data_IF_143992790720
#
_entry.id   IF_143992790720
#
_cell.length_a   1.000
_cell.length_b   1.000
_cell.length_c   1.000
_cell.angle_alpha   90.00
_cell.angle_beta   90.00
_cell.angle_gamma   90.00
#
_symmetry.space_group_name_H-M   'P 1'
#
loop_
_entity.id
_entity.type
_entity.pdbx_description
1 polymer ?
#
# COMPACT_ATOMS: atom_id res chain seq x y z
N UNK A 1 4.99 -67.15 -17.00
CA UNK A 1 4.48 -67.93 -16.10
C UNK A 1 4.28 -67.53 -14.53
N UNK A 2 2.80 -67.59 -13.79
CA UNK A 2 1.86 -68.07 -13.80
C UNK A 2 0.91 -66.79 -13.04
N UNK A 3 -0.35 -66.25 -13.14
CA UNK A 3 -1.48 -66.25 -12.89
C UNK A 3 -1.80 -66.18 -11.38
N UNK A 4 -2.80 -65.48 -10.68
CA UNK A 4 -4.47 -64.39 -11.38
C UNK A 4 -4.86 -64.41 -10.04
N UNK A 5 -5.68 -62.80 -10.41
CA UNK A 5 -6.93 -62.23 -10.18
C UNK A 5 -7.66 -63.19 -8.97
N UNK A 6 -8.27 -62.79 -7.80
CA UNK A 6 -10.05 -62.80 -7.40
C UNK A 6 -10.49 -61.47 -7.34
N UNK A 7 -10.70 -60.54 -7.80
CA UNK A 7 -12.44 -60.42 -7.91
C UNK A 7 -13.57 -60.78 -6.53
N UNK A 8 -14.27 -59.38 -5.96
CA UNK A 8 -15.18 -59.66 -5.60
C UNK A 8 -15.64 -58.22 -5.79
N UNK A 9 -17.03 -58.78 -6.58
CA UNK A 9 -18.18 -57.86 -6.72
C UNK A 9 -19.05 -57.87 -5.91
N UNK A 10 -19.93 -56.97 -5.57
CA UNK A 10 -21.41 -56.55 -4.73
C UNK A 10 -21.79 -55.31 -5.75
N UNK A 11 -22.66 -56.11 -7.12
CA UNK A 11 -23.79 -55.27 -7.24
C UNK A 11 -24.88 -54.72 -6.55
N UNK A 12 -25.30 -53.55 -6.31
CA UNK A 12 -26.65 -53.19 -6.19
C UNK A 12 -27.36 -52.41 -7.30
N UNK A 13 -28.47 -52.49 -7.97
CA UNK A 13 -29.12 -52.24 -9.11
C UNK A 13 -30.35 -50.95 -8.30
N UNK A 14 -30.00 -49.75 -8.69
CA UNK A 14 -31.27 -49.25 -8.01
C UNK A 14 -31.63 -48.34 -9.56
N UNK A 15 -32.98 -48.32 -10.22
CA UNK A 15 -33.37 -48.08 -11.72
C UNK A 15 -34.20 -46.77 -11.30
N UNK A 16 -33.67 -45.76 -11.59
CA UNK A 16 -34.68 -44.58 -11.52
C UNK A 16 -34.39 -43.77 -12.68
N UNK A 17 -35.84 -43.85 -13.77
CA UNK A 17 -36.51 -42.91 -14.65
C UNK A 17 -35.58 -41.69 -14.99
N UNK A 18 -35.26 -41.85 -16.36
CA UNK A 18 -34.33 -40.70 -17.14
C UNK A 18 -35.98 -39.70 -17.20
N UNK A 19 -36.51 -38.36 -17.22
CA UNK A 19 -36.83 -37.15 -17.44
C UNK A 19 -35.96 -36.08 -17.86
N UNK A 20 -36.00 -35.86 -19.15
CA UNK A 20 -35.50 -35.13 -20.06
C UNK A 20 -35.97 -33.86 -19.93
N UNK A 21 -36.42 -32.78 -19.48
CA UNK A 21 -36.91 -31.19 -19.26
C UNK A 21 -35.51 -30.18 -19.71
N UNK A 22 -35.56 -29.74 -21.28
CA UNK A 22 -34.79 -28.71 -21.25
C UNK A 22 -35.41 -27.45 -20.55
N UNK A 23 -34.78 -26.90 -20.01
CA UNK A 23 -34.97 -25.25 -19.72
C UNK A 23 -33.44 -24.81 -19.61
N UNK A 24 -33.75 -24.05 -21.12
CA UNK A 24 -32.74 -23.00 -21.35
C UNK A 24 -32.87 -21.75 -20.19
N UNK A 25 -32.19 -21.81 -19.18
CA UNK A 25 -31.55 -20.32 -18.06
C UNK A 25 -30.19 -19.91 -17.45
N UNK A 26 -29.81 -19.28 -18.26
CA UNK A 26 -27.73 -18.74 -18.49
C UNK A 26 -28.05 -18.17 -16.68
N UNK A 27 -26.44 -18.39 -16.11
CA UNK A 27 -26.17 -17.87 -15.44
C UNK A 27 -26.14 -18.22 -14.03
N UNK A 28 -25.81 -18.84 -12.64
CA UNK A 28 -23.96 -17.86 -12.23
C UNK A 28 -23.32 -19.31 -11.70
N UNK A 29 -22.09 -19.00 -12.36
CA UNK A 29 -21.22 -19.76 -11.29
C UNK A 29 -20.81 -19.35 -10.30
N UNK A 30 -21.24 -19.76 -8.96
CA UNK A 30 -20.84 -18.72 -7.70
C UNK A 30 -19.62 -19.56 -7.48
N UNK A 31 -18.80 -18.72 -7.72
CA UNK A 31 -16.90 -18.55 -7.60
C UNK A 31 -17.11 -17.55 -6.29
N UNK A 32 -17.41 -17.89 -5.02
CA UNK A 32 -17.29 -17.73 -4.06
C UNK A 32 -15.53 -16.26 -4.37
N UNK A 33 -16.19 -15.31 -4.30
CA UNK A 33 -15.12 -14.39 -4.13
C UNK A 33 -14.58 -14.21 -2.83
N UNK A 34 -13.63 -15.19 -2.51
CA UNK A 34 -12.73 -14.11 -1.16
C UNK A 34 -12.46 -12.71 -1.35
N UNK A 35 -13.28 -12.11 -0.82
CA UNK A 35 -12.66 -10.47 -1.24
C UNK A 35 -11.65 -10.39 -0.44
N UNK A 36 -10.11 -10.63 -1.37
CA UNK A 36 -8.85 -10.12 -1.00
C UNK A 36 -8.87 -8.59 -1.05
N UNK A 37 -9.32 -7.92 -0.01
CA UNK A 37 -8.79 -6.79 0.00
C UNK A 37 -7.19 -6.05 -0.42
N UNK A 38 -6.78 -6.42 -1.09
CA UNK A 38 -5.57 -5.94 -1.66
C UNK A 38 -4.86 -5.11 -0.65
N UNK A 39 -4.08 -4.96 0.00
CA UNK A 39 -3.88 -3.86 0.85
C UNK A 39 -2.81 -2.93 0.31
N UNK A 40 -3.40 -2.02 0.04
CA UNK A 40 -2.86 -1.21 -1.10
C UNK A 40 -1.18 -0.83 -0.43
N UNK A 41 -0.76 -0.87 -1.09
CA UNK A 41 1.01 -0.68 -0.11
C UNK A 41 1.42 0.78 -0.05
N UNK A 42 1.03 1.45 -1.06
CA UNK A 42 0.59 3.09 -1.25
C UNK A 42 -0.14 3.57 -0.54
N UNK A 43 -1.05 3.19 0.42
CA UNK A 43 -2.24 3.61 1.49
C UNK A 43 -1.76 2.97 2.90
N UNK A 44 -1.27 3.81 3.68
CA UNK A 44 -0.19 3.68 4.94
C UNK A 44 -0.12 5.09 6.18
N UNK A 45 0.14 4.79 7.32
CA UNK A 45 0.85 5.33 8.24
C UNK A 45 2.07 4.51 8.45
N UNK A 46 3.31 5.11 8.17
CA UNK A 46 4.78 5.05 8.13
C UNK A 46 5.39 5.63 9.17
N UNK A 47 6.31 4.59 9.98
CA UNK A 47 7.49 5.61 11.49
C UNK A 47 8.35 5.22 11.16
N UNK A 48 8.94 5.89 11.76
CA UNK A 48 10.94 6.14 11.69
C UNK A 48 11.02 6.73 13.23
N UNK A 49 11.00 5.77 14.18
CA UNK A 49 11.08 6.17 15.33
C UNK A 49 12.42 6.67 16.37
N UNK A 50 13.70 6.20 15.20
CA UNK A 50 14.67 6.86 15.45
C UNK A 50 14.76 8.29 15.54
N UNK A 51 14.29 8.92 14.07
CA UNK A 51 14.45 10.34 14.22
C UNK A 51 12.50 10.90 14.34
N UNK A 52 11.70 9.82 15.17
CA UNK A 52 10.51 10.89 15.48
C UNK A 52 9.97 11.16 14.27
N UNK A 53 10.18 10.54 13.32
CA UNK A 53 9.26 11.25 11.93
C UNK A 53 8.32 9.95 11.24
N UNK A 54 7.09 10.84 10.30
CA UNK A 54 6.50 9.61 9.82
C UNK A 54 6.09 10.34 8.00
N UNK A 55 5.25 9.32 7.78
CA UNK A 55 4.39 9.86 6.47
C UNK A 55 3.04 9.02 6.72
N UNK A 56 1.91 10.23 6.66
CA UNK A 56 0.76 9.61 5.93
C UNK A 56 0.37 9.78 4.87
N UNK A 57 0.22 8.66 3.93
CA UNK A 57 0.32 8.23 2.31
C UNK A 57 -0.78 7.87 1.99
N UNK A 58 -1.74 7.92 0.67
CA UNK A 58 -2.65 7.03 0.00
C UNK A 58 -2.46 7.96 -1.22
N UNK A 59 -1.43 7.63 -2.27
CA UNK A 59 -1.06 7.93 -3.93
C UNK A 59 -2.32 7.33 -5.15
N UNK A 60 -3.17 6.79 -4.40
CA UNK A 60 -4.02 6.48 -5.66
C UNK A 60 -5.21 7.25 -5.14
N UNK A 61 -5.57 7.61 -3.56
CA UNK A 61 -7.16 8.04 -3.97
C UNK A 61 -6.42 9.78 -3.86
N UNK A 62 -5.04 10.16 -3.56
CA UNK A 62 -4.79 11.40 -3.06
C UNK A 62 -5.93 11.59 -1.67
N UNK A 63 -5.99 11.02 -0.74
CA UNK A 63 -7.23 11.34 0.14
C UNK A 63 -6.86 11.78 1.39
N UNK A 64 -5.29 12.22 1.43
CA UNK A 64 -4.68 12.64 2.66
C UNK A 64 -5.00 13.98 3.23
N UNK A 65 -5.49 14.76 4.27
CA UNK A 65 -5.55 15.48 4.68
C UNK A 65 -4.58 16.62 5.59
N UNK A 66 -4.56 17.20 5.21
CA UNK A 66 -3.09 17.63 6.13
C UNK A 66 -3.65 18.30 7.52
N UNK A 67 -3.22 17.88 8.73
CA UNK A 67 -3.94 18.53 10.00
C UNK A 67 -3.40 19.94 10.26
N UNK A 68 -4.35 20.72 10.33
CA UNK A 68 -4.02 22.24 10.26
C UNK A 68 -3.78 22.86 9.28
N UNK A 69 -4.10 22.39 7.58
CA UNK A 69 -3.58 22.86 6.81
C UNK A 69 -4.73 22.64 5.84
N UNK A 70 -6.32 22.65 6.30
CA UNK A 70 -7.37 21.93 5.35
C UNK A 70 -7.63 22.56 4.05
N UNK A 71 -6.97 23.76 4.04
CA UNK A 71 -7.53 24.95 2.70
C UNK A 71 -6.66 23.95 1.48
N UNK A 72 -5.40 23.18 1.74
CA UNK A 72 -4.90 22.32 0.86
C UNK A 72 -5.44 21.45 0.00
N UNK A 73 -6.51 20.83 0.42
CA UNK A 73 -7.53 20.19 0.86
C UNK A 73 -6.85 18.42 0.43
N UNK A 74 -7.29 17.55 -0.63
CA UNK A 74 -6.86 16.32 -0.52
C UNK A 74 -5.60 16.11 -1.52
N UNK A 75 -4.42 15.38 -0.62
CA UNK A 75 -3.27 15.15 -1.11
C UNK A 75 -2.66 14.05 -1.68
N UNK A 76 -1.78 13.60 -2.10
CA UNK A 76 -1.08 12.30 -1.41
C UNK A 76 -0.48 11.75 -0.41
N UNK A 77 -0.28 12.70 0.32
CA UNK A 77 0.54 12.83 1.68
C UNK A 77 1.43 13.80 1.95
N UNK A 78 1.88 13.30 3.65
CA UNK A 78 3.03 14.35 4.10
C UNK A 78 3.83 13.36 4.74
N UNK A 79 5.52 14.25 5.30
CA UNK A 79 6.00 13.73 5.68
C UNK A 79 6.02 14.81 7.36
N UNK A 80 5.58 14.23 8.33
CA UNK A 80 5.71 14.78 9.75
C UNK A 80 6.39 14.29 10.88
N UNK A 81 6.73 15.21 11.84
CA UNK A 81 7.68 14.94 12.88
C UNK A 81 7.02 14.99 14.47
N UNK A 82 7.33 14.20 15.57
CA UNK A 82 6.58 14.42 16.80
C UNK A 82 7.19 15.63 17.58
N UNK A 83 7.98 15.87 16.92
CA UNK A 83 8.87 17.43 17.62
C UNK A 83 8.42 18.49 16.53
N UNK A 84 8.09 18.39 15.60
CA UNK A 84 7.73 19.95 14.72
C UNK A 84 6.54 19.00 14.28
N UNK A 85 5.58 20.93 14.28
CA UNK A 85 4.59 21.11 14.13
C UNK A 85 4.63 21.36 13.13
N UNK A 86 5.99 21.30 11.66
CA UNK A 86 5.48 21.98 10.23
C UNK A 86 5.33 20.23 9.42
N UNK A 87 5.52 20.58 8.89
CA UNK A 87 5.05 19.53 7.67
C UNK A 87 5.58 19.73 6.38
N UNK A 88 6.17 18.63 5.88
CA UNK A 88 6.83 18.67 4.43
C UNK A 88 5.40 17.98 3.41
N UNK A 89 5.11 18.24 2.62
CA UNK A 89 3.94 17.88 2.00
C UNK A 89 3.93 17.11 0.50
N UNK A 90 3.55 16.53 0.72
CA UNK A 90 3.67 15.27 -1.35
C UNK A 90 2.87 16.15 -1.64
N UNK A 91 3.07 17.27 -2.80
CA UNK A 91 2.32 17.39 -3.51
C UNK A 91 1.53 16.66 -4.80
N UNK A 92 2.85 15.74 -5.18
CA UNK A 92 2.63 14.46 -6.19
C UNK A 92 3.51 13.40 -6.01
N UNK A 93 2.25 12.29 -6.37
CA UNK A 93 2.89 11.06 -6.23
C UNK A 93 2.71 10.38 -7.46
N UNK A 94 3.57 9.43 -8.47
CA UNK A 94 3.71 8.96 -9.26
C UNK A 94 4.07 7.56 -8.97
N UNK A 95 3.12 6.50 -8.95
CA UNK A 95 3.69 5.18 -8.60
C UNK A 95 4.78 4.32 -9.98
N UNK A 96 5.53 3.32 -9.62
CA UNK A 96 6.20 2.67 -10.89
C UNK A 96 6.45 1.43 -9.73
N UNK A 97 5.69 0.57 -10.12
CA UNK A 97 5.79 -1.07 -9.56
C UNK A 97 5.92 -0.83 -7.98
N UNK A 98 7.15 -1.20 -7.43
CA UNK A 98 7.02 -1.06 -6.08
C UNK A 98 7.75 0.59 -5.57
N UNK A 99 7.90 1.26 -6.48
CA UNK A 99 8.56 2.73 -5.96
C UNK A 99 7.53 3.62 -6.17
N UNK A 100 7.57 4.66 -5.43
CA UNK A 100 6.49 6.16 -6.12
C UNK A 100 7.64 7.05 -6.20
N UNK A 101 7.72 7.85 -7.17
CA UNK A 101 8.59 9.25 -7.13
C UNK A 101 7.42 10.45 -6.42
N UNK A 102 8.11 11.09 -5.51
CA UNK A 102 7.15 12.37 -5.07
C UNK A 102 7.92 13.70 -5.50
N UNK A 103 6.70 14.42 -5.20
CA UNK A 103 7.34 15.99 -5.52
C UNK A 103 7.03 16.48 -3.76
N UNK A 104 7.74 16.43 -2.91
CA UNK A 104 7.45 17.22 -1.55
C UNK A 104 7.99 18.76 -1.63
N UNK A 105 7.09 19.78 -0.75
CA UNK A 105 7.18 21.15 -0.45
C UNK A 105 7.39 21.33 0.64
N UNK A 106 8.23 22.50 1.37
CA UNK A 106 7.80 22.67 2.71
C UNK A 106 6.47 23.48 2.97
N UNK A 107 6.10 23.27 4.29
CA UNK A 107 5.32 24.36 4.55
C UNK A 107 4.80 25.70 4.15
N UNK A 108 6.52 26.59 4.18
CA UNK A 108 6.13 28.08 3.47
C UNK A 108 6.32 27.80 2.28
N UNK A 109 6.46 26.62 1.63
CA UNK A 109 6.50 26.84 -0.29
C UNK A 109 7.57 27.60 -0.58
N UNK A 110 8.72 27.50 -0.07
CA UNK A 110 10.03 28.34 -0.36
C UNK A 110 11.35 26.60 -0.57
N UNK A 111 10.36 25.76 0.05
CA UNK A 111 11.41 24.93 -0.25
C UNK A 111 10.69 23.35 -0.85
N UNK A 112 11.45 22.98 -2.50
CA UNK A 112 11.14 21.86 -2.66
C UNK A 112 11.97 20.92 -3.08
N UNK A 113 11.13 19.36 -3.10
CA UNK A 113 12.66 18.62 -3.32
C UNK A 113 11.70 17.01 -4.57
N UNK A 114 12.78 16.70 -4.94
CA UNK A 114 11.91 15.28 -5.60
C UNK A 114 12.45 14.07 -4.64
N UNK A 115 11.89 12.91 -4.61
CA UNK A 115 12.05 11.93 -3.77
C UNK A 115 11.52 10.40 -4.67
N UNK A 116 12.29 9.40 -3.86
CA UNK A 116 11.61 8.07 -3.78
C UNK A 116 11.08 7.47 -2.89
N UNK A 117 10.04 6.73 -2.78
CA UNK A 117 9.49 5.84 -2.13
C UNK A 117 9.09 4.67 -2.49
N UNK A 118 10.66 3.32 -1.46
CA UNK A 118 10.54 2.17 -2.61
C UNK A 118 9.59 1.41 -1.08
N UNK A 119 9.58 0.49 -1.39
CA UNK A 119 8.63 -0.65 -0.85
C UNK A 119 9.87 -1.92 -0.85
N UNK A 120 10.29 -2.13 0.21
CA UNK A 120 11.68 -3.31 0.84
C UNK A 120 11.07 -4.71 0.16
N UNK A 121 12.02 -5.42 0.16
CA UNK A 121 11.14 -6.91 -0.03
C UNK A 121 11.02 -7.71 1.49
N UNK A 122 11.30 -7.01 2.95
CA UNK A 122 11.12 -7.53 3.69
C UNK A 122 9.75 -6.26 4.56
N UNK A 123 8.95 -5.51 3.45
CA UNK A 123 7.81 -5.21 4.06
C UNK A 123 8.45 -3.66 4.51
N UNK A 124 9.23 -3.14 5.42
CA UNK A 124 9.85 -2.11 5.36
C UNK A 124 9.52 -1.03 4.04
N UNK A 125 9.87 0.60 3.81
CA UNK A 125 9.44 1.18 3.14
C UNK A 125 11.07 2.61 3.31
N UNK A 126 11.77 2.61 2.24
CA UNK A 126 12.66 3.51 2.76
C UNK A 126 12.44 4.76 1.29
N UNK A 127 12.57 6.26 1.84
CA UNK A 127 12.35 7.11 1.40
C UNK A 127 13.94 7.68 1.16
N UNK A 128 14.20 8.15 -0.32
CA UNK A 128 15.51 8.31 -0.67
C UNK A 128 15.00 10.41 -1.61
N UNK A 129 15.76 11.14 -0.67
CA UNK A 129 15.98 12.10 -0.94
C UNK A 129 16.34 12.42 -2.54
N UNK A 130 16.56 13.01 -3.76
CA UNK A 130 17.11 12.73 -4.81
C UNK A 130 17.45 14.01 -5.25
N UNK A 131 16.89 15.38 -5.72
CA UNK A 131 16.92 16.75 -6.02
C UNK A 131 16.75 17.45 -5.26
N UNK A 132 16.90 18.57 -4.97
CA UNK A 132 16.71 20.12 -4.14
C UNK A 132 16.76 20.11 -2.84
N UNK A 133 15.96 20.51 -1.54
CA UNK A 133 16.15 20.78 -0.45
C UNK A 133 16.17 19.75 0.15
N UNK A 134 16.94 19.81 1.20
CA UNK A 134 17.29 18.50 2.09
C UNK A 134 15.54 18.50 3.19
N UNK A 135 15.21 17.50 3.59
CA UNK A 135 13.95 17.83 4.35
C UNK A 135 14.52 18.12 6.20
N UNK A 136 14.13 19.17 6.58
CA UNK A 136 14.73 19.52 8.07
C UNK A 136 13.59 19.75 9.01
N UNK A 137 13.65 19.14 10.19
CA UNK A 137 12.76 19.47 11.43
C UNK A 137 13.78 20.12 12.68
N UNK A 138 12.63 20.68 13.75
CA UNK A 138 13.37 21.51 14.79
C UNK A 138 12.59 20.44 15.50
N UNK A 139 14.54 20.72 16.58
CA UNK A 139 14.57 19.40 17.48
C UNK A 139 14.88 20.42 18.49
N UNK A 140 14.62 20.66 19.71
CA UNK A 140 15.30 21.41 20.95
C UNK A 140 15.68 23.05 19.83
N UNK A 141 14.93 23.80 19.19
CA UNK A 141 15.28 24.91 18.61
C UNK A 141 16.18 25.08 17.61
N UNK A 142 16.81 23.78 17.45
CA UNK A 142 17.98 23.55 16.42
C UNK A 142 17.06 22.89 14.94
N UNK A 143 17.41 22.83 14.38
CA UNK A 143 17.55 22.17 12.34
C UNK A 143 18.25 21.08 12.72
N UNK A 144 17.61 19.77 12.24
CA UNK A 144 17.68 18.81 12.44
C UNK A 144 17.78 17.95 10.86
N UNK A 145 18.96 18.44 10.25
CA UNK A 145 18.58 17.45 9.10
C UNK A 145 18.45 16.02 8.95
N UNK A 146 17.15 15.54 7.90
CA UNK A 146 17.13 14.00 7.91
C UNK A 146 17.78 13.40 6.68
N UNK A 147 18.24 12.39 6.73
CA UNK A 147 19.58 11.53 6.10
C UNK A 147 18.46 11.89 4.61
N UNK A 148 19.88 11.28 3.98
CA UNK A 148 19.18 11.51 2.01
C UNK A 148 18.41 10.02 1.82
N UNK A 149 18.54 8.88 3.18
CA UNK A 149 17.75 7.84 2.85
C UNK A 149 17.51 7.34 4.08
N UNK A 150 16.10 7.04 4.55
CA UNK A 150 15.78 6.71 5.37
C UNK A 150 14.47 5.70 5.50
N UNK A 151 14.33 5.12 6.35
CA UNK A 151 13.60 3.87 6.06
C UNK A 151 12.83 4.06 7.08
N UNK A 152 11.16 3.20 6.91
CA UNK A 152 10.21 3.20 7.71
C UNK A 152 9.23 2.06 7.92
N UNK A 153 8.67 1.82 9.30
CA UNK A 153 7.77 1.04 8.83
C UNK A 153 6.51 1.21 9.10
N UNK A 154 5.82 0.07 8.64
CA UNK A 154 4.25 0.27 8.54
C UNK A 154 3.68 0.50 9.77
N UNK A 155 3.21 1.26 10.68
CA UNK A 155 2.33 0.96 12.03
C UNK A 155 0.64 0.80 11.42
#
# INVERSE_FOLDING_TARGET
MKKAKIISIITLISLSLTIKAQTVDNKQNTQSSTLNTEVNPFKAHLVNDEFQVWLDIDFIKNSIKIPGQEILGNLPGYFGAKRDTRKWIISEATIKGNTAKLIIINDYGSEDLTAELRINKNGTYSLKQLSGSTIKIVVNNKWLKIPKEIVFIRK
#
